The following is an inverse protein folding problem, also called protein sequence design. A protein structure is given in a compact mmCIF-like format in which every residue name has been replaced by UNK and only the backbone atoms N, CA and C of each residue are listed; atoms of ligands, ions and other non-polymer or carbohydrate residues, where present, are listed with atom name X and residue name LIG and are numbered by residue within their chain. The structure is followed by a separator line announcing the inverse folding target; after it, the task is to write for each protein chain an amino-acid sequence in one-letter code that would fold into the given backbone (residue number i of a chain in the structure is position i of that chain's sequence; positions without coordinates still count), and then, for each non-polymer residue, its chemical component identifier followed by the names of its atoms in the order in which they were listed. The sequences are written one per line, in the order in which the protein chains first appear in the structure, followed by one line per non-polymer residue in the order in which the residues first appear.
data_IF_415934664518
#
_entry.id   IF_415934664518
#
_cell.length_a   1.000
_cell.length_b   1.000
_cell.length_c   1.000
_cell.angle_alpha   90.00
_cell.angle_beta   90.00
_cell.angle_gamma   90.00
#
_symmetry.space_group_name_H-M   'P 1'
#
loop_
_entity.id
_entity.type
_entity.pdbx_description
1 polymer ?
#
# COMPACT_ATOMS: atom_id res chain seq x y z
N UNK A 1 6.77 23.80 -9.58
CA UNK A 1 7.54 22.95 -9.62
C UNK A 1 6.97 21.92 -8.44
N UNK A 2 7.12 20.86 -8.27
CA UNK A 2 6.57 19.90 -7.14
C UNK A 2 7.32 19.57 -5.79
N UNK A 3 7.06 20.21 -5.25
CA UNK A 3 8.17 20.27 -3.37
C UNK A 3 8.66 18.40 -3.32
N UNK A 4 9.72 17.79 -4.09
CA UNK A 4 9.46 16.83 -3.28
C UNK A 4 11.65 16.21 -1.96
N UNK A 5 10.47 15.84 -1.09
CA UNK A 5 11.66 15.99 -0.06
C UNK A 5 12.15 14.45 0.05
N UNK A 6 13.52 14.30 0.69
CA UNK A 6 14.33 12.91 1.00
C UNK A 6 13.18 11.85 1.29
N UNK A 7 13.63 10.93 0.85
CA UNK A 7 12.47 10.06 1.53
C UNK A 7 12.19 9.52 3.07
N UNK A 8 13.75 9.73 3.51
CA UNK A 8 14.12 9.55 5.09
C UNK A 8 13.24 10.80 5.63
N UNK A 9 12.32 11.50 5.33
CA UNK A 9 11.93 12.47 5.84
C UNK A 9 10.49 12.79 5.63
N UNK A 10 10.10 10.99 5.22
CA UNK A 10 8.79 10.71 4.77
C UNK A 10 8.23 9.19 5.66
N UNK A 11 6.81 9.72 6.21
CA UNK A 11 6.19 8.96 6.65
C UNK A 11 4.41 8.82 5.41
N UNK A 12 3.82 7.80 6.04
CA UNK A 12 2.54 7.94 5.61
C UNK A 12 1.86 9.01 5.82
N UNK A 13 1.12 9.65 5.14
CA UNK A 13 0.26 11.01 5.80
C UNK A 13 -1.14 10.57 6.66
N UNK A 14 -1.57 11.16 7.43
CA UNK A 14 -2.75 10.73 8.07
C UNK A 14 -4.03 10.67 6.88
N UNK A 15 -4.06 11.28 5.99
CA UNK A 15 -4.92 11.29 4.76
C UNK A 15 -4.72 10.03 4.23
N UNK A 16 -3.60 9.89 4.03
CA UNK A 16 -3.33 8.47 3.46
C UNK A 16 -3.41 6.98 4.12
N UNK A 17 -3.41 7.33 5.56
CA UNK A 17 -3.24 6.17 6.43
C UNK A 17 -5.58 6.00 6.60
N UNK A 18 -5.71 7.27 6.40
CA UNK A 18 -8.00 7.04 6.39
C UNK A 18 -8.00 6.45 4.73
N UNK A 19 -7.28 6.91 3.91
CA UNK A 19 -7.96 6.18 2.50
C UNK A 19 -7.40 4.50 2.14
N UNK A 20 -5.89 4.30 3.12
CA UNK A 20 -5.40 3.03 2.77
C UNK A 20 -6.51 1.96 3.80
N UNK A 21 -6.78 2.47 5.33
CA UNK A 21 -7.62 1.54 6.12
C UNK A 21 -9.19 1.39 5.58
N UNK A 22 -9.76 2.34 4.58
CA UNK A 22 -10.61 2.64 3.17
C UNK A 22 -10.15 1.34 2.49
N UNK A 23 -9.49 1.48 1.88
CA UNK A 23 -9.67 0.42 0.79
C UNK A 23 -9.74 -1.00 1.60
N UNK A 24 -8.99 -1.65 2.98
CA UNK A 24 -8.84 -2.87 3.00
C UNK A 24 -9.81 -3.11 3.90
N UNK A 25 -10.58 -2.75 4.67
CA UNK A 25 -12.24 -2.80 5.55
C UNK A 25 -11.76 -3.22 6.46
N UNK A 26 -12.63 -3.12 7.55
CA UNK A 26 -12.57 -4.01 8.99
C UNK A 26 -13.29 -5.29 9.63
N UNK A 27 -12.35 -5.95 9.73
CA UNK A 27 -13.32 -7.27 10.50
C UNK A 27 -12.41 -7.11 11.86
N UNK A 28 -14.11 -7.22 12.67
CA UNK A 28 -13.48 -7.21 14.37
C UNK A 28 -13.41 -9.14 14.42
N UNK A 29 -13.69 -9.75 13.55
CA UNK A 29 -13.29 -11.37 14.02
C UNK A 29 -11.96 -11.79 12.34
N UNK A 30 -11.55 -12.93 12.69
CA UNK A 30 -10.72 -13.36 11.99
C UNK A 30 -11.31 -13.89 11.25
N UNK A 31 -10.90 -14.02 9.33
CA UNK A 31 -11.61 -14.86 8.73
C UNK A 31 -10.52 -15.24 7.32
N UNK A 32 -10.67 -16.13 6.49
CA UNK A 32 -9.82 -16.60 5.58
C UNK A 32 -10.88 -15.64 4.29
N UNK A 33 -9.92 -14.61 3.63
CA UNK A 33 -10.84 -13.93 2.73
C UNK A 33 -10.78 -14.79 1.18
N UNK A 34 -10.13 -15.79 1.09
CA UNK A 34 -10.08 -16.71 -0.06
C UNK A 34 -9.81 -18.21 0.58
N UNK A 35 -10.75 -19.29 -0.23
CA UNK A 35 -10.09 -20.62 0.27
C UNK A 35 -8.26 -20.50 0.21
N UNK A 36 -7.75 -20.69 0.96
CA UNK A 36 -6.19 -21.48 0.79
C UNK A 36 -5.21 -20.13 1.30
N UNK A 37 -6.06 -19.06 1.27
CA UNK A 37 -5.41 -17.86 1.80
C UNK A 37 -5.02 -17.93 3.77
N UNK A 38 -4.37 -17.16 3.78
CA UNK A 38 -4.35 -17.18 5.43
C UNK A 38 -4.88 -16.65 6.26
N UNK A 39 -5.27 -16.69 7.38
CA UNK A 39 -6.24 -16.10 8.06
C UNK A 39 -6.18 -14.41 8.44
N UNK A 40 -7.16 -13.70 8.22
CA UNK A 40 -6.61 -12.17 8.49
C UNK A 40 -7.65 -11.86 9.43
N UNK A 41 -7.52 -10.27 9.82
CA UNK A 41 -8.25 -9.88 10.89
C UNK A 41 -7.98 -7.94 10.79
N UNK A 42 -8.68 -7.39 11.50
CA UNK A 42 -8.55 -6.12 11.31
C UNK A 42 -8.76 -5.32 9.71
N UNK A 43 -7.67 -4.54 9.76
CA UNK A 43 -7.30 -4.12 8.40
C UNK A 43 -6.52 -4.97 7.53
N UNK A 44 -6.68 -6.05 7.19
CA UNK A 44 -5.82 -7.18 6.23
C UNK A 44 -4.49 -7.24 7.19
N UNK A 45 -4.51 -7.27 8.22
CA UNK A 45 -3.32 -8.01 9.48
C UNK A 45 -3.53 -9.61 9.40
N UNK A 46 -2.10 -9.97 9.16
CA UNK A 46 -2.22 -12.00 8.96
C UNK A 46 -1.02 -12.47 9.92
N UNK A 47 0.01 -11.41 10.30
CA UNK A 47 0.98 -12.21 10.65
C UNK A 47 -0.05 -12.19 12.22
N UNK A 48 0.35 -13.70 12.51
CA UNK A 48 0.01 -14.43 13.74
C UNK A 48 -1.39 -14.60 14.09
N UNK A 49 -2.10 -14.35 13.37
CA UNK A 49 -3.74 -14.45 13.49
C UNK A 49 -3.88 -15.77 12.96
N UNK A 50 -4.98 -16.16 14.22
CA UNK A 50 -5.93 -17.38 13.94
C UNK A 50 -7.23 -17.55 13.98
N UNK A 51 -7.69 -18.38 13.54
CA UNK A 51 -9.07 -18.80 13.27
C UNK A 51 -9.97 -18.79 14.85
N UNK A 52 -11.09 -17.95 14.72
CA UNK A 52 -11.85 -17.99 16.52
C UNK A 52 -11.03 -16.10 16.76
N UNK A 53 -9.95 -15.77 16.44
CA UNK A 53 -9.08 -14.13 16.85
C UNK A 53 -10.38 -13.54 16.82
N UNK A 54 -10.52 -12.18 17.71
CA UNK A 54 -11.65 -10.95 18.16
C UNK A 54 -9.84 -10.22 17.92
N UNK A 55 -10.81 -9.15 17.33
CA UNK A 55 -9.74 -7.57 17.59
C UNK A 55 -10.99 -6.33 17.62
N UNK A 56 -10.33 -5.12 18.80
CA UNK A 56 -10.94 -3.85 18.43
C UNK A 56 -10.73 -2.89 17.79
N UNK A 57 -11.69 -2.14 17.12
CA UNK A 57 -10.89 -0.72 16.08
C UNK A 57 -9.61 -0.39 16.21
N UNK A 58 -9.83 0.04 17.94
CA UNK A 58 -8.36 0.54 18.17
C UNK A 58 -7.47 -0.19 17.80
N UNK A 59 -7.23 -1.85 18.64
CA UNK A 59 -6.35 -2.55 18.15
C UNK A 59 -5.95 -2.60 16.98
N UNK A 60 -6.88 -2.74 16.27
CA UNK A 60 -7.37 -3.24 14.59
C UNK A 60 -5.94 -1.73 13.91
N UNK A 61 -5.99 -0.54 14.05
CA UNK A 61 -5.49 0.55 14.09
C UNK A 61 -4.23 0.45 14.72
N UNK A 62 -3.86 0.23 15.57
CA UNK A 62 -2.71 0.07 16.09
C UNK A 62 -1.59 -1.10 15.38
N UNK A 63 -2.28 -2.36 15.17
CA UNK A 63 -1.85 -3.53 14.37
C UNK A 63 -0.97 -3.24 12.69
N UNK A 64 -2.35 -2.46 12.06
CA UNK A 64 -2.14 -1.95 10.48
C UNK A 64 -1.20 -0.82 11.08
N UNK A 65 -1.31 -0.09 11.87
CA UNK A 65 0.22 0.87 11.81
C UNK A 65 1.63 0.41 11.64
N UNK A 66 2.10 -0.96 12.29
CA UNK A 66 2.61 -1.68 12.84
C UNK A 66 3.25 -2.57 10.89
N UNK A 67 2.55 -3.24 10.29
CA UNK A 67 2.46 -3.79 9.46
C UNK A 67 3.05 -2.22 8.48
N UNK A 68 2.47 -1.28 8.19
CA UNK A 68 2.78 0.02 7.46
C UNK A 68 4.08 0.61 8.15
N UNK A 69 4.80 0.62 8.82
CA UNK A 69 5.95 0.83 8.98
C UNK A 69 7.04 -0.50 8.52
N UNK A 70 6.83 -1.81 9.00
CA UNK A 70 7.41 -2.33 8.26
C UNK A 70 8.02 -2.15 6.59
N UNK A 71 6.48 -1.70 6.14
CA UNK A 71 6.46 -1.49 4.70
C UNK A 71 7.25 -0.54 4.05
N UNK A 72 6.98 1.15 4.77
CA UNK A 72 7.54 2.04 5.17
C UNK A 72 8.95 1.78 5.02
N UNK A 73 9.63 0.93 5.66
CA UNK A 73 10.73 0.55 5.78
C UNK A 73 11.51 -0.21 5.11
N UNK A 74 10.96 -0.78 3.78
CA UNK A 74 11.07 -1.44 3.21
C UNK A 74 11.40 -0.61 1.53
N UNK A 75 10.11 0.21 1.82
CA UNK A 75 10.37 1.52 0.49
C UNK A 75 11.83 2.05 0.73
N UNK A 76 11.86 2.68 2.10
CA UNK A 76 12.75 3.64 2.26
C UNK A 76 14.14 3.10 1.84
N UNK A 77 14.15 1.34 1.66
CA UNK A 77 15.95 0.61 1.20
C UNK A 77 15.33 0.42 0.00
N UNK A 78 14.62 0.50 -0.74
CA UNK A 78 14.21 0.00 -2.33
C UNK A 78 14.31 1.77 -3.42
N UNK A 79 13.59 2.69 -2.44
CA UNK A 79 13.70 4.16 -3.18
C UNK A 79 14.51 5.15 -2.81
N UNK A 80 15.23 5.95 -3.86
CA UNK A 80 16.51 6.50 -3.70
C UNK A 80 16.53 7.80 -4.11
N UNK A 81 15.48 8.25 -4.49
CA UNK A 81 14.81 9.98 -4.86
C UNK A 81 14.06 10.10 -3.97
N UNK A 82 14.06 11.61 -4.31
CA UNK A 82 13.14 12.40 -2.92
C UNK A 82 11.75 12.41 -4.02
N UNK A 83 10.59 12.41 -2.67
CA UNK A 83 9.00 12.54 -3.03
C UNK A 83 8.33 13.38 -2.94
N UNK A 84 7.06 13.58 -3.22
CA UNK A 84 6.09 14.15 -2.80
C UNK A 84 5.15 13.35 -1.71
N UNK A 85 4.64 14.27 -0.48
CA UNK A 85 3.66 13.25 0.40
C UNK A 85 2.84 12.41 -0.63
N UNK A 86 2.45 13.17 -1.56
CA UNK A 86 1.36 12.20 -2.10
C UNK A 86 2.02 11.29 -3.09
N UNK A 87 2.95 11.36 -3.46
CA UNK A 87 3.59 10.40 -4.45
C UNK A 87 3.94 9.24 -3.38
N UNK A 88 4.48 9.41 -2.05
CA UNK A 88 4.84 8.47 -1.24
C UNK A 88 3.67 7.89 -0.55
N UNK A 89 2.36 8.65 0.15
CA UNK A 89 0.98 7.85 0.30
C UNK A 89 0.65 7.07 -1.22
N UNK A 90 0.69 7.20 -2.34
CA UNK A 90 0.49 6.73 -3.31
C UNK A 90 1.01 4.85 -2.87
N UNK A 91 2.60 5.32 -3.41
CA UNK A 91 3.38 4.23 -3.33
C UNK A 91 3.32 3.32 -1.76
N UNK A 92 3.12 3.91 -1.06
CA UNK A 92 2.79 2.68 0.59
C UNK A 92 1.45 2.44 0.32
N UNK A 93 0.60 3.14 -0.13
CA UNK A 93 -0.82 1.69 -0.35
C UNK A 93 -0.69 1.31 -1.30
N UNK A 94 0.05 1.25 -2.16
CA UNK A 94 -0.04 0.10 -3.71
C UNK A 94 1.41 -0.96 -2.73
N UNK A 95 2.33 -0.71 -2.05
CA UNK A 95 3.09 -1.78 -1.11
C UNK A 95 2.41 -2.19 -0.43
N UNK A 96 1.25 -1.44 0.91
CA UNK A 96 0.71 -2.51 1.19
C UNK A 96 -0.24 -3.37 0.35
N UNK A 97 -0.45 -3.40 -0.41
CA UNK A 97 -1.42 -4.56 -1.34
C UNK A 97 -0.80 -4.88 -1.66
N UNK A 98 -0.08 -5.05 -2.79
CA UNK A 98 0.88 -5.72 -3.58
C UNK A 98 2.01 -6.73 -2.57
N UNK A 99 2.35 -6.15 -1.34
CA UNK A 99 4.33 -6.82 -0.94
C UNK A 99 5.08 -5.86 -1.11
N UNK A 100 5.57 -5.74 -0.14
CA UNK A 100 6.98 -4.83 -0.49
C UNK A 100 8.12 -5.53 -1.03
N UNK A 101 8.16 -7.17 -1.38
CA UNK A 101 8.70 -7.83 -2.62
C UNK A 101 8.37 -7.54 -3.99
N UNK A 102 7.33 -7.49 -4.14
CA UNK A 102 6.84 -7.17 -5.67
C UNK A 102 6.86 -6.02 -6.01
N UNK A 103 6.65 -4.69 -5.13
CA UNK A 103 6.85 -3.41 -5.12
C UNK A 103 8.29 -3.13 -5.19
N UNK A 104 9.22 -3.67 -4.59
CA UNK A 104 11.27 -3.36 -4.59
C UNK A 104 11.34 -3.53 -6.14
N UNK A 105 10.57 -4.69 -6.31
CA UNK A 105 11.58 -5.17 -7.83
C UNK A 105 10.64 -4.86 -8.79
N UNK A 106 9.77 -3.82 -8.76
CA UNK A 106 8.74 -3.61 -10.22
C UNK A 106 9.28 -2.21 -10.94
N UNK A 107 9.06 -2.31 -12.34
CA UNK A 107 9.10 -1.63 -13.05
C UNK A 107 8.92 -0.03 -12.65
N UNK A 108 8.13 0.19 -12.05
CA UNK A 108 7.86 1.19 -11.28
C UNK A 108 9.01 1.55 -10.43
N UNK A 109 9.45 1.05 -9.29
CA UNK A 109 10.70 1.58 -8.86
C UNK A 109 11.82 1.92 -9.71
N UNK A 110 12.17 0.83 -10.58
CA UNK A 110 12.79 1.28 -11.55
C UNK A 110 13.07 2.70 -12.40
N UNK A 111 12.09 2.60 -12.95
CA UNK A 111 11.23 4.23 -13.44
C UNK A 111 11.64 5.18 -12.26
N UNK A 112 10.88 4.92 -11.24
CA UNK A 112 11.24 5.68 -10.41
C UNK A 112 12.82 6.41 -10.05
N UNK A 113 13.16 5.37 -9.47
CA UNK A 113 14.88 6.16 -9.38
C UNK A 113 15.63 6.24 -10.25
N UNK A 114 15.11 6.24 -11.68
CA UNK A 114 15.80 7.04 -12.88
C UNK A 114 14.81 8.32 -12.99
N UNK A 115 14.58 8.72 -11.59
CA UNK A 115 13.59 10.20 -12.11
C UNK A 115 12.42 10.44 -13.15
N UNK A 116 12.04 9.47 -13.28
CA UNK A 116 10.93 8.94 -14.42
C UNK A 116 9.66 9.21 -13.60
N UNK A 117 9.14 10.00 -12.65
CA UNK A 117 8.09 10.36 -11.70
C UNK A 117 6.56 9.91 -12.64
N UNK A 118 6.35 10.75 -13.91
CA UNK A 118 4.73 10.43 -14.01
C UNK A 118 5.03 9.10 -14.67
N UNK A 119 6.36 8.42 -15.21
CA UNK A 119 6.09 6.96 -16.01
C UNK A 119 6.16 6.11 -14.31
N UNK A 120 6.97 6.54 -13.52
CA UNK A 120 6.07 5.85 -12.01
C UNK A 120 5.16 5.57 -11.95
N UNK A 121 4.18 6.57 -11.57
CA UNK A 121 2.96 6.80 -11.03
C UNK A 121 1.50 5.97 -12.02
N UNK A 122 2.30 6.10 -13.72
CA UNK A 122 1.46 5.37 -14.52
C UNK A 122 1.82 3.44 -14.15
N UNK A 123 2.76 3.10 -13.66
CA UNK A 123 2.85 1.74 -13.59
C UNK A 123 2.05 1.15 -12.37
N UNK A 124 1.57 2.59 -11.74
CA UNK A 124 0.31 1.97 -10.89
C UNK A 124 -0.69 1.06 -11.10
N UNK A 125 -1.41 1.59 -12.27
CA UNK A 125 -2.26 1.05 -13.30
C UNK A 125 -1.73 -0.25 -13.41
N UNK A 126 -1.11 -0.73 -13.87
CA UNK A 126 -0.85 -2.52 -14.24
C UNK A 126 -1.29 -3.14 -13.23
N UNK A 127 -1.40 -2.92 -11.83
CA UNK A 127 -1.97 -3.92 -10.61
C UNK A 127 -2.93 -4.30 -10.47
N UNK A 128 -3.62 -4.80 -11.42
CA UNK A 128 -5.35 -4.85 -11.72
C UNK A 128 -5.24 -6.30 -11.83
N UNK A 129 -5.00 -7.49 -11.46
CA UNK A 129 -4.98 -9.06 -11.73
C UNK A 129 -5.36 -9.41 -10.30
N UNK A 130 -6.22 -10.32 -10.44
CA UNK A 130 -6.60 -10.95 -9.21
C UNK A 130 -6.69 -12.55 -9.59
N UNK A 131 -5.69 -13.99 -9.53
CA UNK A 131 -6.10 -15.26 -9.76
C UNK A 131 -5.99 -14.81 -11.73
N UNK A 132 -5.00 -14.25 -11.94
CA UNK A 132 -4.60 -14.00 -13.97
C UNK A 132 -6.12 -13.46 -14.30
N UNK A 133 -6.80 -12.63 -12.97
CA UNK A 133 -8.74 -12.01 -14.28
C UNK A 133 -7.68 -10.47 -13.89
N UNK A 134 -8.41 -9.58 -14.37
CA UNK A 134 -8.81 -8.42 -13.86
C UNK A 134 -9.91 -8.62 -13.24
N UNK A 135 -9.62 -7.72 -11.94
CA UNK A 135 -10.32 -7.15 -10.75
C UNK A 135 -10.73 -5.90 -10.98
N UNK A 136 -12.29 -5.53 -11.06
CA UNK A 136 -12.85 -4.04 -11.00
C UNK A 136 -12.32 -3.70 -9.59
N UNK A 137 -12.18 -3.91 -8.45
CA UNK A 137 -12.34 -3.38 -7.15
C UNK A 137 -10.68 -3.21 -7.46
N UNK A 138 -9.42 -3.69 -7.09
CA UNK A 138 -8.21 -3.34 -7.95
C UNK A 138 -8.34 -2.52 -9.22
N UNK A 139 -8.53 -2.10 -10.11
CA UNK A 139 -9.02 -1.30 -11.53
C UNK A 139 -9.23 0.27 -10.67
N UNK A 140 -10.51 0.41 -9.71
CA UNK A 140 -10.69 1.59 -8.83
C UNK A 140 -9.82 1.89 -7.96
N UNK A 141 -9.46 1.26 -7.08
CA UNK A 141 -7.94 1.60 -6.37
C UNK A 141 -6.62 1.99 -6.86
N UNK A 142 -6.57 1.39 -7.99
CA UNK A 142 -5.36 1.60 -9.14
C UNK A 142 -5.75 3.43 -9.60
N UNK A 143 -6.48 4.00 -10.25
CA UNK A 143 -6.95 4.56 -10.31
C UNK A 143 -6.90 6.25 -9.09
N UNK A 144 -7.59 5.83 -8.71
CA UNK A 144 -7.30 6.51 -7.49
C UNK A 144 -6.00 6.68 -6.48
N UNK A 145 -4.83 5.54 -6.47
CA UNK A 145 -3.85 5.77 -6.12
C UNK A 145 -2.76 6.66 -6.87
N UNK A 146 -3.28 6.18 -8.32
CA UNK A 146 -2.64 7.30 -9.57
C UNK A 146 -3.08 8.55 -9.48
N UNK A 147 -4.37 8.97 -9.04
CA UNK A 147 -4.55 10.20 -9.14
C UNK A 147 -3.77 10.90 -8.31
N UNK A 148 -3.62 10.52 -6.92
CA UNK A 148 -3.18 10.76 -5.96
C UNK A 148 -1.56 10.88 -5.84
N UNK A 149 -0.67 9.79 -6.50
CA UNK A 149 0.66 10.27 -7.37
C UNK A 149 0.66 11.17 -8.21
N UNK A 150 -0.39 11.56 -9.45
CA UNK A 150 0.27 12.52 -10.14
C UNK A 150 -0.08 13.49 -9.13
N UNK A 151 -0.58 13.68 -7.86
CA UNK A 151 -1.18 15.34 -7.60
C UNK A 151 -2.73 15.92 -7.45
N UNK A 152 -3.46 15.31 -7.44
CA UNK A 152 -4.66 15.43 -7.61
C UNK A 152 -5.64 15.10 -6.09
#
# INVERSE_FOLDING_TARGET
MKNRLIISALSLSAVGLVSLLGYEGYSSQAYIPVKGDVPTIGFGTTEGVQIGDTITPEKAVERAYRDIYKIETAIHKCVNVPLTQKEYDAYTSLAYNIGTSAFCKSTLVKKLNARDYDGACSEIKRWVYFKGRVNQGLVNRREKEYRTCMGE
#
